data_IF_394863589221
#
_entry.id   IF_394863589221
#
_cell.length_a   1.000
_cell.length_b   1.000
_cell.length_c   1.000
_cell.angle_alpha   90.00
_cell.angle_beta   90.00
_cell.angle_gamma   90.00
#
_symmetry.space_group_name_H-M   'P 1'
#
loop_
_entity.id
_entity.type
_entity.pdbx_description
1 polymer ?
#
# COMPACT_ATOMS: atom_id res chain seq x y z
N UNK A 1 -63.75 -11.49 -31.66
CA UNK A 1 -62.14 -11.48 -31.07
C UNK A 1 -61.26 -12.40 -32.09
N UNK A 2 -60.20 -12.25 -33.41
CA UNK A 2 -59.93 -12.99 -33.86
C UNK A 2 -58.47 -13.85 -33.09
N UNK A 3 -58.44 -15.25 -33.42
CA UNK A 3 -57.37 -15.37 -32.72
C UNK A 3 -55.94 -15.20 -32.99
N UNK A 4 -55.85 -14.45 -34.09
CA UNK A 4 -54.65 -13.91 -34.71
C UNK A 4 -54.09 -12.87 -33.90
N UNK A 5 -55.20 -11.90 -33.99
CA UNK A 5 -55.00 -10.44 -33.11
C UNK A 5 -54.47 -10.85 -31.76
N UNK A 6 -55.25 -12.05 -30.90
CA UNK A 6 -55.33 -12.23 -29.68
C UNK A 6 -53.60 -12.44 -29.20
N UNK A 7 -53.29 -13.78 -30.39
CA UNK A 7 -51.95 -13.96 -30.53
C UNK A 7 -50.94 -13.12 -30.87
N UNK A 8 -51.19 -12.00 -31.77
CA UNK A 8 -50.31 -10.59 -32.16
C UNK A 8 -49.63 -9.73 -31.10
N UNK A 9 -51.22 -9.42 -30.01
CA UNK A 9 -51.20 -8.64 -28.84
C UNK A 9 -50.33 -9.49 -28.00
N UNK A 10 -50.48 -10.85 -27.68
CA UNK A 10 -49.96 -10.88 -26.51
C UNK A 10 -47.58 -11.33 -26.68
N UNK A 11 -47.24 -11.86 -27.91
CA UNK A 11 -46.28 -11.43 -28.26
C UNK A 11 -45.78 -10.38 -28.36
N UNK A 12 -46.42 -9.28 -28.39
CA UNK A 12 -45.85 -7.87 -28.28
C UNK A 12 -45.72 -6.96 -27.55
N UNK A 13 -46.55 -7.53 -26.39
CA UNK A 13 -46.39 -7.25 -24.72
C UNK A 13 -45.02 -7.93 -24.78
N UNK A 14 -45.10 -9.67 -24.35
CA UNK A 14 -43.70 -9.84 -24.31
C UNK A 14 -42.77 -9.37 -24.50
N UNK A 15 -42.32 -9.34 -25.74
CA UNK A 15 -41.43 -8.47 -26.15
C UNK A 15 -41.07 -7.02 -25.73
N UNK A 16 -42.33 -6.66 -25.43
CA UNK A 16 -41.74 -5.53 -24.61
C UNK A 16 -41.29 -5.32 -23.30
N UNK A 17 -41.72 -6.31 -22.51
CA UNK A 17 -41.44 -6.76 -21.20
C UNK A 17 -40.04 -7.35 -21.34
N UNK A 18 -39.51 -7.91 -22.44
CA UNK A 18 -38.11 -8.64 -22.30
C UNK A 18 -37.35 -7.05 -22.65
N UNK A 19 -37.38 -6.24 -23.64
CA UNK A 19 -36.77 -5.23 -24.02
C UNK A 19 -36.43 -4.26 -22.11
N UNK A 20 -37.65 -3.59 -21.72
CA UNK A 20 -37.48 -3.03 -21.04
C UNK A 20 -36.59 -3.97 -19.45
N UNK A 21 -36.92 -5.22 -19.25
CA UNK A 21 -35.96 -5.65 -18.09
C UNK A 21 -34.67 -6.03 -18.26
N UNK A 22 -34.24 -5.96 -20.07
CA UNK A 22 -32.70 -6.20 -20.17
C UNK A 22 -32.15 -4.53 -20.03
N UNK A 23 -32.99 -3.44 -20.92
CA UNK A 23 -32.83 -2.27 -20.91
C UNK A 23 -32.03 -2.15 -19.15
N UNK A 24 -33.19 -2.13 -18.55
CA UNK A 24 -32.95 -2.33 -16.88
C UNK A 24 -31.55 -2.66 -16.21
N UNK A 25 -31.50 -4.02 -16.67
CA UNK A 25 -30.61 -4.93 -15.65
C UNK A 25 -29.17 -4.19 -16.47
N UNK A 26 -29.04 -4.01 -17.83
CA UNK A 26 -28.01 -3.64 -18.09
C UNK A 26 -27.90 -1.99 -18.19
N UNK A 27 -28.30 -1.34 -17.85
CA UNK A 27 -27.93 0.26 -17.82
C UNK A 27 -26.84 0.63 -16.72
N UNK A 28 -26.36 1.20 -17.44
CA UNK A 28 -25.04 1.81 -16.64
C UNK A 28 -25.73 2.19 -15.54
N UNK A 29 -25.01 1.63 -14.04
CA UNK A 29 -25.52 2.77 -12.87
C UNK A 29 -24.59 4.16 -12.80
N UNK A 30 -25.29 4.89 -12.25
CA UNK A 30 -25.20 6.06 -12.01
C UNK A 30 -23.22 6.24 -11.76
N UNK A 31 -22.74 6.72 -12.33
CA UNK A 31 -21.08 6.76 -12.55
C UNK A 31 -20.89 6.93 -10.87
N UNK A 32 -20.20 6.21 -10.43
CA UNK A 32 -19.67 6.49 -9.30
C UNK A 32 -19.25 8.21 -8.91
N UNK A 33 -19.35 9.26 -8.63
CA UNK A 33 -18.65 10.55 -8.31
C UNK A 33 -17.07 9.91 -7.35
N UNK A 34 -16.10 10.36 -8.30
CA UNK A 34 -14.69 10.48 -7.86
C UNK A 34 -14.85 12.39 -7.28
N UNK A 35 -15.24 11.42 -6.26
CA UNK A 35 -15.29 12.48 -5.11
C UNK A 35 -13.65 12.67 -4.81
N UNK A 36 -13.35 14.13 -5.22
CA UNK A 36 -12.20 14.47 -5.38
C UNK A 36 -11.35 14.51 -3.65
N UNK A 37 -10.49 13.58 -3.44
CA UNK A 37 -9.48 13.31 -2.70
C UNK A 37 -9.29 15.12 -1.78
N UNK A 38 -9.77 15.45 -0.44
CA UNK A 38 -9.50 16.42 -0.07
C UNK A 38 -7.82 16.77 0.10
N UNK A 39 -7.43 18.14 -0.33
CA UNK A 39 -5.85 17.99 -0.45
C UNK A 39 -5.23 17.84 0.84
N UNK A 40 -5.93 18.11 1.97
CA UNK A 40 -5.57 18.01 3.43
C UNK A 40 -5.37 15.94 3.72
N UNK A 41 -6.20 15.29 2.84
CA UNK A 41 -6.17 14.18 3.13
C UNK A 41 -5.39 13.78 2.08
N UNK A 42 -4.80 13.99 0.81
CA UNK A 42 -3.92 13.89 0.05
C UNK A 42 -2.48 13.44 0.59
N UNK A 43 -2.32 15.21 1.30
CA UNK A 43 -0.60 15.61 2.03
C UNK A 43 -0.89 14.55 3.09
N UNK A 44 -1.76 13.76 4.27
CA UNK A 44 -1.78 12.90 4.81
C UNK A 44 -1.46 11.56 4.64
N UNK A 45 -1.50 11.50 3.02
CA UNK A 45 -1.47 9.72 1.78
C UNK A 45 0.05 10.08 1.72
N UNK A 46 0.38 11.23 1.31
CA UNK A 46 1.90 11.37 0.65
C UNK A 46 2.64 12.57 1.34
N UNK A 47 3.74 12.06 2.39
CA UNK A 47 4.56 13.05 2.50
C UNK A 47 5.84 12.82 1.75
N UNK A 48 6.37 14.57 1.69
CA UNK A 48 7.58 14.42 1.19
C UNK A 48 9.08 13.88 1.41
N UNK A 49 9.08 13.63 2.81
CA UNK A 49 9.93 12.85 2.86
C UNK A 49 9.89 11.25 3.19
N UNK A 50 8.71 10.65 2.76
CA UNK A 50 8.43 9.38 2.13
C UNK A 50 9.33 8.73 1.68
N UNK A 51 10.12 7.17 1.80
CA UNK A 51 10.70 6.41 0.31
C UNK A 51 9.55 6.59 -0.55
N UNK A 52 10.39 6.62 -1.63
CA UNK A 52 9.37 6.29 -2.90
C UNK A 52 10.28 5.56 -4.27
N UNK A 53 9.55 4.52 -4.50
CA UNK A 53 10.33 2.91 -5.35
C UNK A 53 9.71 3.79 -6.65
N UNK A 54 10.66 4.12 -7.78
CA UNK A 54 10.02 4.26 -8.92
C UNK A 54 10.13 5.43 -9.23
N UNK A 55 9.86 6.03 -10.89
CA UNK A 55 9.97 7.61 -11.02
C UNK A 55 9.16 8.41 -10.14
N UNK A 56 10.09 9.61 -9.99
CA UNK A 56 9.89 10.80 -8.74
C UNK A 56 8.24 11.41 -9.96
N UNK A 57 8.33 11.30 -10.90
CA UNK A 57 7.41 12.20 -12.15
C UNK A 57 6.21 11.18 -12.34
N UNK A 58 6.11 9.81 -11.37
CA UNK A 58 5.12 8.65 -12.37
C UNK A 58 3.99 9.51 -12.22
N UNK A 59 3.00 9.26 -13.00
CA UNK A 59 1.12 9.24 -13.60
C UNK A 59 0.77 8.93 -12.19
N UNK A 60 1.07 7.33 -11.71
CA UNK A 60 0.42 6.65 -11.36
C UNK A 60 1.00 6.53 -9.87
N UNK A 61 0.47 7.09 -8.28
CA UNK A 61 1.35 6.58 -7.42
C UNK A 61 0.54 6.07 -6.83
N UNK A 62 0.74 4.88 -5.87
CA UNK A 62 0.57 3.98 -4.75
C UNK A 62 0.56 4.04 -3.90
N UNK A 63 0.08 4.17 -2.69
CA UNK A 63 0.59 4.84 -1.19
C UNK A 63 0.46 3.75 -0.81
N UNK A 64 1.39 3.09 -0.11
CA UNK A 64 1.55 1.28 0.72
C UNK A 64 1.39 2.12 2.09
N UNK A 65 0.96 1.86 2.88
CA UNK A 65 0.94 1.67 4.45
C UNK A 65 1.29 0.07 4.79
N UNK A 66 2.64 0.52 5.08
CA UNK A 66 3.49 -1.20 5.20
C UNK A 66 4.04 -1.33 6.86
N UNK A 67 3.21 -2.38 6.82
CA UNK A 67 4.50 -2.90 8.42
C UNK A 67 5.66 -3.81 7.97
N UNK A 68 6.76 -3.58 8.30
CA UNK A 68 8.03 -4.74 7.70
C UNK A 68 7.34 -6.13 8.22
N UNK A 69 7.17 -6.29 9.14
CA UNK A 69 6.77 -7.22 10.23
C UNK A 69 5.62 -8.14 10.04
N UNK A 70 4.47 -7.15 9.28
CA UNK A 70 3.31 -8.34 8.88
C UNK A 70 3.84 -8.64 7.81
N UNK A 71 3.31 -10.15 7.77
CA UNK A 71 2.99 -11.77 6.56
C UNK A 71 2.60 -11.13 5.43
N UNK A 72 1.36 -10.19 5.61
CA UNK A 72 0.84 -10.21 4.22
C UNK A 72 1.15 -9.25 3.61
N UNK A 73 1.84 -7.81 3.74
CA UNK A 73 2.94 -7.29 3.53
C UNK A 73 4.08 -8.06 2.55
N UNK A 74 4.99 -8.29 3.22
CA UNK A 74 6.00 -9.42 2.74
C UNK A 74 5.09 -10.12 1.14
N UNK A 75 3.66 -10.72 2.25
CA UNK A 75 3.03 -12.11 0.60
C UNK A 75 3.03 -10.99 -0.70
N UNK A 76 2.32 -9.80 -0.30
CA UNK A 76 2.21 -9.08 -1.23
C UNK A 76 3.16 -8.34 -2.00
N UNK A 77 4.40 -7.91 -1.50
CA UNK A 77 5.43 -7.15 -1.87
C UNK A 77 5.67 -7.78 -3.48
N UNK A 78 5.88 -8.79 -3.42
CA UNK A 78 5.85 -9.04 -5.42
C UNK A 78 5.14 -8.66 -6.40
N UNK A 79 3.75 -8.67 -5.98
CA UNK A 79 2.30 -8.39 -6.80
C UNK A 79 2.82 -7.37 -7.22
N UNK A 80 3.25 -5.56 -5.78
CA UNK A 80 3.66 -4.71 -6.11
C UNK A 80 5.17 -4.42 -6.92
N UNK A 81 6.13 -5.36 -7.21
CA UNK A 81 7.16 -5.08 -7.68
C UNK A 81 7.02 -5.73 -9.44
N UNK A 82 5.39 -6.64 -9.56
CA UNK A 82 5.44 -7.07 -11.02
C UNK A 82 4.32 -5.90 -11.23
N UNK A 83 3.46 -5.17 -10.41
CA UNK A 83 3.10 -3.84 -11.31
C UNK A 83 4.02 -2.52 -11.83
N UNK A 84 5.21 -2.78 -10.62
CA UNK A 84 6.32 -1.62 -11.29
C UNK A 84 7.05 -1.56 -12.42
N UNK A 85 7.12 -3.44 -12.28
CA UNK A 85 7.94 -4.04 -13.65
C UNK A 85 7.03 -4.08 -14.54
N UNK A 86 5.53 -4.17 -15.07
CA UNK A 86 5.04 -3.73 -16.06
C UNK A 86 4.57 -2.46 -16.51
N UNK A 87 4.91 -1.54 -15.89
CA UNK A 87 5.30 0.12 -15.99
C UNK A 87 5.90 0.59 -14.90
N UNK A 88 6.92 0.95 -15.75
CA UNK A 88 8.03 0.88 -14.78
C UNK A 88 8.33 2.90 -15.39
N UNK A 89 7.60 3.62 -16.13
CA UNK A 89 7.64 4.90 -16.18
C UNK A 89 6.37 5.03 -15.53
N UNK A 90 5.54 4.64 -15.73
CA UNK A 90 3.97 4.93 -15.09
C UNK A 90 4.09 5.02 -13.47
N UNK A 91 4.31 4.26 -12.85
CA UNK A 91 3.84 3.83 -11.68
C UNK A 91 4.73 4.13 -10.93
N UNK A 92 4.80 4.64 -9.50
CA UNK A 92 5.84 4.63 -8.34
C UNK A 92 4.88 4.18 -7.42
N UNK A 93 5.47 3.71 -6.27
CA UNK A 93 5.36 3.27 -4.51
C UNK A 93 5.65 4.23 -4.00
N UNK A 94 4.79 4.67 -3.14
CA UNK A 94 5.34 5.43 -1.71
C UNK A 94 4.68 4.73 -0.18
N UNK A 95 6.02 4.64 0.50
CA UNK A 95 6.03 3.94 1.85
C UNK A 95 5.68 4.42 2.58
N UNK A 96 4.41 4.10 3.33
CA UNK A 96 4.29 4.71 4.95
C UNK A 96 4.52 3.69 5.90
N UNK A 97 4.68 4.24 7.34
CA UNK A 97 4.92 2.92 7.73
C UNK A 97 4.05 2.41 8.79
N UNK A 98 3.11 1.69 9.24
CA UNK A 98 2.30 0.95 10.19
C UNK A 98 3.22 0.06 10.99
N UNK A 99 3.32 0.43 12.53
CA UNK A 99 3.69 -0.93 13.50
C UNK A 99 2.76 -1.00 14.22
N UNK A 100 1.74 -2.02 13.31
CA UNK A 100 1.03 -2.62 13.99
C UNK A 100 1.19 -3.93 14.70
N UNK A 101 2.88 -4.52 13.83
CA UNK A 101 2.90 -5.67 14.50
C UNK A 101 4.02 -6.12 15.89
N UNK A 102 4.00 -4.57 16.88
CA UNK A 102 4.67 -4.17 17.89
C UNK A 102 5.95 -3.68 17.61
N UNK A 103 7.13 -4.06 18.54
CA UNK A 103 8.49 -3.73 18.66
C UNK A 103 8.87 -4.29 17.63
N UNK A 104 9.19 -5.52 17.08
CA UNK A 104 9.75 -5.88 16.08
C UNK A 104 9.60 -4.41 14.61
N UNK A 105 8.49 -4.26 14.50
CA UNK A 105 7.85 -3.27 13.29
C UNK A 105 8.66 -1.72 13.38
N UNK A 106 8.99 -1.37 14.59
CA UNK A 106 9.52 -0.34 15.41
C UNK A 106 11.05 -0.45 15.20
N UNK A 107 11.53 -1.33 15.66
CA UNK A 107 12.88 -1.40 15.25
C UNK A 107 13.21 -2.07 13.95
N UNK A 108 12.41 -2.03 13.14
CA UNK A 108 12.47 -2.46 11.62
C UNK A 108 12.41 -1.68 10.93
N UNK A 109 11.40 -0.47 11.13
CA UNK A 109 10.77 0.74 10.35
C UNK A 109 12.40 1.72 10.75
N UNK A 110 13.02 1.88 12.04
CA UNK A 110 13.95 2.72 12.32
C UNK A 110 15.36 2.18 11.52
N UNK A 111 15.59 1.32 11.35
CA UNK A 111 16.38 0.66 10.57
C UNK A 111 16.45 0.97 9.15
N UNK A 112 15.25 0.75 8.53
CA UNK A 112 14.48 1.54 7.50
C UNK A 112 15.17 2.68 7.24
N UNK A 113 14.52 3.49 8.32
CA UNK A 113 14.91 4.99 7.75
C UNK A 113 16.67 5.37 8.10
N UNK A 114 17.26 4.74 8.80
CA UNK A 114 18.36 4.69 8.67
C UNK A 114 19.50 4.29 7.41
N UNK A 115 18.77 3.23 6.83
CA UNK A 115 19.12 3.01 5.47
C UNK A 115 18.89 3.83 4.20
N UNK A 116 17.60 4.48 4.39
CA UNK A 116 17.19 5.83 3.46
C UNK A 116 18.18 7.05 4.03
N UNK A 117 18.54 6.91 4.69
CA UNK A 117 19.65 7.96 4.57
C UNK A 117 21.32 7.79 4.32
N UNK A 118 21.40 6.29 4.40
CA UNK A 118 22.63 6.07 3.85
C UNK A 118 22.10 5.72 2.10
N UNK A 119 21.11 5.77 1.95
CA UNK A 119 20.63 5.25 0.30
C UNK A 119 20.62 3.78 -0.03
N UNK A 120 20.58 3.10 0.98
CA UNK A 120 20.41 1.90 0.73
C UNK A 120 19.01 1.35 0.93
N UNK A 121 18.14 1.82 1.64
CA UNK A 121 16.43 1.96 1.63
C UNK A 121 15.97 0.28 1.06
N UNK A 122 16.05 0.34 -0.11
CA UNK A 122 15.18 -0.67 -0.80
C UNK A 122 15.69 -1.58 -1.04
N UNK A 123 17.33 -1.85 -0.96
CA UNK A 123 17.96 -3.57 -0.60
C UNK A 123 18.07 -3.72 1.30
N UNK A 124 17.80 -2.96 1.89
CA UNK A 124 17.34 -3.25 3.02
C UNK A 124 15.88 -4.27 3.45
N UNK A 125 15.23 -3.07 2.79
CA UNK A 125 13.50 -3.46 2.93
C UNK A 125 13.87 -4.80 2.52
N UNK A 126 14.04 -5.27 0.77
CA UNK A 126 13.77 -6.40 0.67
C UNK A 126 14.52 -7.34 1.67
N UNK A 127 15.87 -7.50 1.81
CA UNK A 127 16.37 -8.15 2.92
C UNK A 127 15.47 -8.48 3.73
N UNK A 128 14.99 -7.27 4.93
CA UNK A 128 14.29 -7.61 5.83
C UNK A 128 12.76 -8.23 5.70
N UNK A 129 12.23 -8.23 4.37
CA UNK A 129 10.90 -9.11 4.07
C UNK A 129 11.45 -10.55 3.53
N UNK A 130 12.73 -10.39 2.63
CA UNK A 130 13.27 -12.16 2.30
C UNK A 130 12.97 -13.21 4.03
N UNK A 131 13.48 -12.26 4.95
CA UNK A 131 13.94 -13.12 5.97
C UNK A 131 12.97 -12.90 7.40
N UNK A 132 11.68 -12.27 6.87
CA UNK A 132 11.24 -11.59 8.22
C UNK A 132 10.38 -12.89 9.33
N UNK A 133 10.88 -14.06 8.39
CA UNK A 133 10.79 -15.42 9.75
C UNK A 133 12.04 -15.64 10.73
N UNK A 134 12.85 -14.48 10.24
CA UNK A 134 13.82 -15.05 11.18
C UNK A 134 13.80 -13.90 11.79
N UNK A 135 12.96 -12.58 12.49
CA UNK A 135 13.47 -11.93 13.13
C UNK A 135 11.98 -10.83 13.56
N UNK A 136 10.82 -11.24 12.81
CA UNK A 136 9.16 -10.81 13.22
C UNK A 136 8.66 -11.95 13.90
N UNK A 137 9.25 -12.27 14.93
CA UNK A 137 8.81 -13.28 15.41
C UNK A 137 7.64 -12.47 16.62
N UNK A 138 6.15 -13.24 16.50
CA UNK A 138 5.63 -12.49 18.00
C UNK A 138 5.74 -12.42 19.17
N UNK A 139 5.69 -11.17 19.37
CA UNK A 139 6.46 -11.02 21.05
C UNK A 139 7.27 -10.31 20.96
N UNK A 140 8.74 -10.70 21.23
CA UNK A 140 9.64 -9.63 21.31
C UNK A 140 11.27 -9.43 20.37
N UNK A 141 11.27 -8.67 19.62
CA UNK A 141 12.62 -8.69 18.59
C UNK A 141 13.67 -10.02 18.66
N UNK A 142 13.92 -10.55 17.83
CA UNK A 142 15.20 -11.01 17.80
C UNK A 142 16.03 -10.18 17.98
N UNK A 143 17.43 -9.54 18.91
CA UNK A 143 18.03 -9.13 18.86
C UNK A 143 19.31 -9.12 18.36
N UNK A 144 19.23 -8.13 17.18
CA UNK A 144 20.42 -7.99 16.95
C UNK A 144 20.52 -8.81 15.23
N UNK A 145 18.88 -9.29 15.41
CA UNK A 145 19.12 -9.90 13.78
C UNK A 145 18.47 -8.94 12.61
N UNK A 146 17.79 -8.09 13.09
CA UNK A 146 17.18 -6.77 12.02
C UNK A 146 18.49 -6.17 11.39
N UNK A 147 19.41 -5.43 12.28
CA UNK A 147 21.00 -5.08 12.18
C UNK A 147 21.71 -5.92 11.15
N UNK A 148 21.97 -7.22 11.67
CA UNK A 148 22.73 -8.01 10.71
C UNK A 148 22.22 -8.24 9.75
N UNK A 149 20.87 -8.34 8.98
CA UNK A 149 19.99 -8.31 7.80
C UNK A 149 20.63 -7.64 7.35
N UNK A 150 20.24 -5.98 7.47
CA UNK A 150 20.85 -4.96 6.92
C UNK A 150 22.05 -4.73 6.35
N UNK A 151 23.11 -5.03 7.99
CA UNK A 151 24.40 -5.23 7.41
C UNK A 151 24.30 -5.71 6.03
N UNK A 152 24.11 -6.98 6.00
CA UNK A 152 24.40 -7.99 4.77
C UNK A 152 23.45 -7.00 3.71
N UNK A 153 23.09 -6.70 3.87
CA UNK A 153 22.56 -5.49 2.56
C UNK A 153 22.84 -4.80 2.29
N UNK A 154 24.00 -4.10 3.08
CA UNK A 154 24.62 -2.62 2.73
C UNK A 154 24.48 -2.05 3.30
N UNK A 155 23.41 -1.85 4.86
CA UNK A 155 23.90 -0.89 5.83
C UNK A 155 24.86 -0.87 6.82
N UNK A 156 25.61 0.37 6.81
CA UNK A 156 26.31 0.53 7.46
C UNK A 156 26.10 0.58 8.97
N UNK A 157 25.64 -0.21 10.09
CA UNK A 157 25.37 -0.90 11.34
C UNK A 157 26.18 0.18 12.11
N UNK A 158 27.31 0.41 12.21
CA UNK A 158 27.76 1.21 12.83
C UNK A 158 27.46 2.81 13.07
N UNK A 159 26.92 3.39 12.01
CA UNK A 159 25.99 4.89 11.72
C UNK A 159 24.50 4.58 11.75
N UNK A 160 24.21 3.54 11.70
CA UNK A 160 22.43 3.45 11.80
C UNK A 160 22.30 3.30 13.01
N UNK A 161 22.97 2.67 14.30
CA UNK A 161 22.89 3.19 15.46
C UNK A 161 22.88 4.37 16.17
N UNK A 162 23.51 5.34 15.66
CA UNK A 162 23.00 6.36 15.77
C UNK A 162 21.89 7.46 15.18
N UNK A 163 21.87 6.96 13.85
CA UNK A 163 20.78 7.71 12.71
C UNK A 163 19.80 6.98 13.25
N UNK A 164 19.02 5.77 13.51
CA UNK A 164 18.08 5.44 14.38
C UNK A 164 17.82 6.16 15.34
N UNK A 165 18.35 7.12 16.23
CA UNK A 165 18.22 8.19 17.31
C UNK A 165 18.35 9.79 16.70
N UNK A 166 18.32 9.91 15.62
CA UNK A 166 18.01 11.01 14.82
C UNK A 166 16.64 11.82 15.45
N UNK A 167 16.46 12.91 15.99
CA UNK A 167 15.44 13.81 15.87
C UNK A 167 14.21 13.07 15.18
N UNK A 168 15.23 14.00 13.66
CA UNK A 168 14.51 14.23 12.30
C UNK A 168 13.57 12.42 11.61
N UNK A 169 14.53 11.04 12.30
CA UNK A 169 13.76 9.82 12.21
C UNK A 169 13.18 9.56 13.33
N UNK A 170 12.94 10.02 14.64
CA UNK A 170 12.07 9.82 15.31
C UNK A 170 10.82 10.74 14.78
N UNK A 171 10.73 11.61 13.98
CA UNK A 171 9.69 12.62 14.07
C UNK A 171 9.00 12.10 12.49
N UNK A 172 9.51 11.70 11.55
CA UNK A 172 9.11 10.37 10.69
C UNK A 172 8.27 9.60 10.85
N UNK A 173 8.89 8.70 12.10
CA UNK A 173 8.25 7.86 12.86
C UNK A 173 7.18 7.74 13.36
N UNK A 174 7.11 9.34 13.98
CA UNK A 174 5.63 9.67 15.08
C UNK A 174 4.39 10.08 13.96
N UNK A 175 5.18 11.17 12.95
CA UNK A 175 4.12 11.85 11.95
C UNK A 175 3.63 10.54 11.16
N UNK A 176 4.40 9.69 11.28
CA UNK A 176 3.65 8.36 10.00
C UNK A 176 2.21 7.56 10.98
N UNK A 177 2.73 7.79 12.34
CA UNK A 177 1.81 6.89 13.06
C UNK A 177 0.08 7.76 13.47
N UNK A 178 0.39 8.72 13.42
CA UNK A 178 -0.55 10.21 13.22
C UNK A 178 -1.28 10.56 12.53
N UNK A 179 -0.73 10.35 10.82
CA UNK A 179 -1.17 9.88 9.99
C UNK A 179 -2.37 9.17 9.49
N UNK A 180 -1.28 7.99 9.92
CA UNK A 180 -2.04 6.54 10.10
C UNK A 180 -3.80 6.67 10.51
N UNK A 181 -3.46 7.10 11.78
CA UNK A 181 -4.69 7.23 12.85
C UNK A 181 -5.82 8.39 12.06
N UNK A 182 -5.23 9.21 11.60
CA UNK A 182 -6.12 10.60 11.16
C UNK A 182 -6.86 9.97 9.73
N UNK A 183 -6.56 8.92 9.06
CA UNK A 183 -7.19 8.85 7.62
C UNK A 183 -7.14 7.46 8.31
N UNK A 184 -7.62 6.51 9.24
CA UNK A 184 -8.43 5.98 9.56
C UNK A 184 -7.71 4.50 9.15
N UNK A 185 -6.56 4.46 8.72
CA UNK A 185 -5.61 3.08 8.58
C UNK A 185 -5.27 2.30 10.01
N UNK A 186 -6.19 0.40 9.87
CA UNK A 186 -6.22 0.05 11.46
C UNK A 186 -5.90 -1.15 11.30
N UNK A 187 -4.94 -2.19 10.27
CA UNK A 187 -5.05 -2.80 9.83
C UNK A 187 -3.75 -3.02 8.39
N UNK A 188 -2.85 -3.91 8.57
CA UNK A 188 -1.91 -4.53 7.55
C UNK A 188 -1.58 -5.67 7.13
#
# INVERSE_FOLDING_TARGET
MNRRTLILSTTAIGIGAFGTATWWATRPGPAQDTSTVAPEVLERLERAYSPVLGPADAPVTIVEFFDPACEACRAFHPVIKDIMAQYPDDVRVVIRYTPFHGQSSQDAIMALEAARLQGVFFPVMEALLTYQNAWARRGAPVEGKIMSIAGAAGLDVTSAEAQMKMPDVVAVFNQDQADVKAVGISQT
#
